data_IF_644022245999
#
_entry.id   IF_644022245999
#
_cell.length_a   1.000
_cell.length_b   1.000
_cell.length_c   1.000
_cell.angle_alpha   90.00
_cell.angle_beta   90.00
_cell.angle_gamma   90.00
#
_symmetry.space_group_name_H-M   'P 1'
#
loop_
_entity.id
_entity.type
_entity.pdbx_description
1 polymer ?
#
# COMPACT_ATOMS: atom_id res chain seq x y z
N UNK A 1 1.39 -0.23 29.98
CA UNK A 1 2.17 1.17 29.86
C UNK A 1 3.35 1.71 30.01
N UNK A 2 4.21 1.63 30.42
CA UNK A 2 5.58 1.93 30.47
C UNK A 2 6.03 1.56 29.28
N UNK A 3 6.13 0.31 28.62
CA UNK A 3 6.88 0.28 27.38
C UNK A 3 6.58 1.64 26.19
N UNK A 4 5.24 1.29 26.04
CA UNK A 4 4.28 3.08 25.38
C UNK A 4 4.19 3.98 25.13
N UNK A 5 4.89 4.21 26.66
CA UNK A 5 5.08 5.79 26.75
C UNK A 5 6.76 6.01 26.73
N UNK A 6 7.47 4.79 26.91
CA UNK A 6 8.99 5.26 26.61
C UNK A 6 9.00 5.16 24.97
N UNK A 7 8.42 4.39 24.40
CA UNK A 7 8.66 4.30 22.58
C UNK A 7 7.78 5.54 22.27
N UNK A 8 6.69 6.11 22.48
CA UNK A 8 6.12 7.64 22.22
C UNK A 8 7.30 8.06 22.55
N UNK A 9 7.98 8.64 23.83
CA UNK A 9 9.29 9.47 24.21
C UNK A 9 10.27 9.46 23.07
N UNK A 10 10.74 8.44 22.89
CA UNK A 10 12.03 7.95 22.04
C UNK A 10 11.30 8.45 20.53
N UNK A 11 10.30 8.54 20.27
CA UNK A 11 9.78 8.69 19.22
C UNK A 11 9.36 10.27 18.99
N UNK A 12 9.22 11.21 20.42
CA UNK A 12 9.08 12.29 20.06
C UNK A 12 10.47 12.85 20.11
N UNK A 13 11.88 12.39 21.43
CA UNK A 13 12.96 12.39 21.08
C UNK A 13 13.30 12.67 19.68
N UNK A 14 13.12 11.63 18.49
CA UNK A 14 13.81 11.54 17.80
C UNK A 14 12.94 12.97 16.43
N UNK A 15 11.87 13.31 16.22
CA UNK A 15 11.21 14.13 15.59
C UNK A 15 12.16 15.63 16.07
N UNK A 16 11.93 15.64 17.17
CA UNK A 16 12.34 16.95 18.13
C UNK A 16 13.88 16.95 17.75
N UNK A 17 14.91 15.81 17.50
CA UNK A 17 15.97 15.95 16.85
C UNK A 17 16.01 16.21 15.76
N UNK A 18 15.29 15.89 14.41
CA UNK A 18 15.17 15.58 13.26
C UNK A 18 15.10 17.26 12.93
N UNK A 19 14.03 17.60 13.88
CA UNK A 19 13.31 19.12 13.82
C UNK A 19 14.45 20.51 14.28
N UNK A 20 15.37 20.19 14.88
CA UNK A 20 16.84 21.01 15.75
C UNK A 20 17.71 20.88 14.26
N UNK A 21 17.95 19.37 14.12
CA UNK A 21 18.85 19.31 12.66
C UNK A 21 18.17 19.91 11.22
N UNK A 22 17.38 19.78 11.26
CA UNK A 22 16.58 20.43 9.75
C UNK A 22 16.46 22.11 9.85
N UNK A 23 16.59 22.59 11.19
CA UNK A 23 16.63 23.87 11.30
C UNK A 23 17.77 24.47 12.01
N UNK A 24 18.50 23.76 11.93
CA UNK A 24 20.36 24.11 11.90
C UNK A 24 20.62 24.25 10.28
N UNK A 25 20.41 23.23 9.68
CA UNK A 25 20.72 22.99 8.03
C UNK A 25 20.32 23.45 7.56
N UNK A 26 18.56 24.44 7.59
CA UNK A 26 18.14 24.77 6.87
C UNK A 26 18.85 26.49 7.13
N UNK A 27 19.54 27.04 8.08
CA UNK A 27 19.99 27.91 8.21
C UNK A 27 21.07 28.50 7.83
N UNK A 28 21.72 27.52 6.89
CA UNK A 28 23.06 27.60 6.21
C UNK A 28 23.09 27.41 4.86
N UNK A 29 21.36 26.98 4.43
CA UNK A 29 21.06 26.55 3.13
C UNK A 29 21.02 28.36 2.25
N UNK A 30 21.37 28.30 1.12
CA UNK A 30 21.51 29.58 0.02
C UNK A 30 19.63 29.38 0.14
N UNK A 31 18.81 30.41 -0.29
CA UNK A 31 17.21 30.28 -0.71
C UNK A 31 17.05 28.78 -2.04
N UNK A 32 17.84 28.57 -2.94
CA UNK A 32 17.97 27.96 -3.87
C UNK A 32 17.92 26.27 -3.12
N UNK A 33 18.41 26.43 -2.38
CA UNK A 33 19.08 24.82 -1.72
C UNK A 33 17.57 24.73 -0.51
N UNK A 34 17.06 25.54 -0.63
CA UNK A 34 15.52 25.58 0.90
C UNK A 34 14.27 24.99 -0.52
N UNK A 35 14.27 24.66 -1.67
CA UNK A 35 13.30 24.76 -2.72
C UNK A 35 13.23 23.44 -2.57
N UNK A 36 11.89 22.71 -1.84
CA UNK A 36 11.53 21.09 -1.47
C UNK A 36 11.30 20.65 -2.77
N UNK A 37 11.55 19.60 -3.16
CA UNK A 37 11.42 19.20 -5.21
C UNK A 37 10.68 17.66 -4.59
N UNK A 38 9.40 17.98 -4.07
CA UNK A 38 8.53 17.13 -3.37
C UNK A 38 7.49 16.53 -4.54
N UNK A 39 6.99 17.52 -4.92
CA UNK A 39 5.84 16.88 -6.05
C UNK A 39 6.90 17.35 -8.03
N UNK A 40 6.39 16.91 -8.69
CA UNK A 40 6.11 17.13 -10.03
C UNK A 40 6.74 18.72 -10.81
N UNK A 41 5.39 19.32 -10.31
CA UNK A 41 5.53 20.62 -10.06
C UNK A 41 6.20 21.63 -9.35
N UNK A 42 6.91 20.99 -8.44
CA UNK A 42 8.02 21.91 -7.57
C UNK A 42 9.20 21.72 -8.47
N UNK A 43 9.59 20.54 -9.16
CA UNK A 43 10.74 20.42 -10.20
C UNK A 43 10.32 20.98 -11.26
N UNK A 44 9.35 21.30 -11.78
CA UNK A 44 9.16 22.20 -12.78
C UNK A 44 9.24 23.74 -12.37
N UNK A 45 8.79 23.96 -11.66
CA UNK A 45 8.84 25.27 -10.99
C UNK A 45 10.55 25.97 -10.94
N UNK A 46 11.35 24.74 -10.34
CA UNK A 46 12.59 24.85 -10.12
C UNK A 46 13.23 25.04 -11.06
N UNK A 47 13.07 24.24 -12.33
CA UNK A 47 13.82 24.57 -13.68
C UNK A 47 13.36 25.57 -14.28
N UNK A 48 12.07 25.87 -14.43
CA UNK A 48 11.92 27.04 -15.10
C UNK A 48 12.53 28.37 -14.44
N UNK A 49 12.56 27.94 -13.38
CA UNK A 49 13.37 29.46 -12.33
C UNK A 49 14.62 29.43 -12.76
N UNK A 50 15.32 28.48 -12.77
CA UNK A 50 16.47 28.00 -12.89
C UNK A 50 17.06 26.89 -13.90
N UNK A 51 17.02 27.16 -15.21
CA UNK A 51 17.46 26.08 -16.17
C UNK A 51 18.82 25.45 -15.49
N UNK A 52 19.03 24.09 -15.74
CA UNK A 52 19.80 23.98 -15.75
C UNK A 52 21.47 23.61 -16.81
N UNK A 53 22.07 23.94 -16.64
CA UNK A 53 23.46 24.33 -17.37
C UNK A 53 23.74 22.74 -18.40
N UNK A 54 23.26 21.50 -17.43
CA UNK A 54 23.60 20.67 -17.83
C UNK A 54 22.72 19.56 -19.10
N UNK A 55 21.48 20.32 -18.67
CA UNK A 55 20.38 20.19 -19.83
C UNK A 55 20.31 20.86 -20.52
N UNK A 56 20.92 21.99 -21.08
CA UNK A 56 21.33 22.89 -21.98
C UNK A 56 20.82 22.53 -23.67
N UNK A 57 19.99 22.97 -24.16
CA UNK A 57 19.47 22.04 -25.87
C UNK A 57 19.45 20.51 -25.47
N UNK A 58 18.91 19.74 -24.72
CA UNK A 58 18.57 18.23 -24.98
C UNK A 58 17.22 18.73 -24.43
N UNK A 59 16.19 19.31 -25.82
CA UNK A 59 14.87 18.76 -25.98
C UNK A 59 14.36 18.10 -26.21
N UNK A 60 12.97 17.66 -25.57
CA UNK A 60 12.73 15.99 -25.92
C UNK A 60 13.89 14.89 -25.06
N UNK A 61 14.26 15.10 -24.24
CA UNK A 61 15.17 14.18 -23.78
C UNK A 61 14.44 13.20 -22.60
N UNK A 62 14.39 11.93 -22.65
CA UNK A 62 13.96 11.11 -22.04
C UNK A 62 14.26 10.80 -20.59
N UNK A 63 13.17 10.57 -19.97
CA UNK A 63 14.14 9.34 -18.52
C UNK A 63 15.33 8.39 -18.86
N UNK A 64 14.93 7.83 -19.96
CA UNK A 64 15.86 6.69 -20.33
C UNK A 64 17.43 7.13 -20.81
N UNK A 65 17.12 7.98 -21.15
CA UNK A 65 18.52 8.94 -21.84
C UNK A 65 19.36 9.30 -20.27
N UNK A 66 18.56 9.81 -18.87
CA UNK A 66 19.56 9.88 -17.63
C UNK A 66 19.62 8.40 -16.93
N UNK A 67 18.98 7.49 -17.45
CA UNK A 67 18.97 6.16 -17.07
C UNK A 67 20.61 5.11 -17.03
N UNK A 68 21.35 4.86 -15.84
CA UNK A 68 22.29 4.10 -16.29
C UNK A 68 21.90 2.77 -16.98
N UNK A 69 22.07 2.27 -17.64
CA UNK A 69 21.94 1.26 -18.37
C UNK A 69 22.90 0.15 -17.73
N UNK A 70 22.91 -0.39 -16.45
CA UNK A 70 24.10 -1.06 -15.89
C UNK A 70 23.85 -2.57 -16.28
N UNK A 71 24.70 -3.24 -16.69
CA UNK A 71 24.91 -4.70 -16.80
C UNK A 71 25.30 -5.37 -15.77
N UNK A 72 24.68 -6.07 -15.63
CA UNK A 72 25.24 -7.80 -14.36
C UNK A 72 26.31 -7.37 -14.05
N UNK A 73 26.71 -7.74 -14.96
CA UNK A 73 28.31 -7.95 -15.08
C UNK A 73 29.02 -6.67 -14.28
N UNK A 74 28.49 -5.26 -14.56
CA UNK A 74 29.48 -3.72 -14.05
C UNK A 74 28.30 -3.07 -12.74
N UNK A 75 27.52 -4.01 -12.34
CA UNK A 75 26.74 -3.59 -11.56
C UNK A 75 27.52 -2.84 -10.43
N UNK A 76 28.14 -2.92 -10.07
CA UNK A 76 29.46 -2.54 -8.60
C UNK A 76 30.38 -1.55 -9.29
N UNK A 77 30.53 -0.41 -10.58
CA UNK A 77 31.11 -0.06 -11.44
C UNK A 77 29.94 1.14 -11.62
N UNK A 78 30.12 2.98 -11.01
CA UNK A 78 29.63 3.43 -10.98
C UNK A 78 29.50 3.65 -12.76
N UNK A 79 28.82 3.83 -13.59
CA UNK A 79 28.62 3.86 -15.24
C UNK A 79 27.67 5.63 -15.03
N UNK A 80 28.29 6.53 -15.14
CA UNK A 80 27.40 7.80 -15.42
C UNK A 80 26.88 8.26 -16.65
N UNK A 81 25.44 7.95 -16.35
CA UNK A 81 24.78 8.03 -17.88
C UNK A 81 25.58 9.07 -19.09
N UNK A 82 26.22 9.23 -19.68
CA UNK A 82 25.95 9.69 -21.12
C UNK A 82 24.77 10.04 -21.79
N UNK A 83 23.50 11.27 -21.81
CA UNK A 83 22.64 11.25 -22.53
C UNK A 83 22.96 12.04 -23.76
N UNK A 84 22.55 11.79 -24.65
CA UNK A 84 22.50 11.84 -26.09
C UNK A 84 22.34 13.40 -26.28
N UNK A 85 23.44 14.01 -26.70
CA UNK A 85 22.96 15.97 -26.86
C UNK A 85 22.81 15.96 -28.40
N UNK A 86 22.51 14.88 -29.33
CA UNK A 86 21.96 15.19 -30.80
C UNK A 86 20.36 15.56 -30.82
N UNK A 87 20.49 16.41 -31.45
CA UNK A 87 18.75 16.98 -31.69
C UNK A 87 18.02 15.80 -32.25
N UNK A 88 16.42 16.17 -31.51
CA UNK A 88 15.75 14.57 -31.63
C UNK A 88 14.58 15.28 -32.74
N UNK A 89 13.99 14.35 -33.57
CA UNK A 89 12.84 14.82 -34.28
C UNK A 89 11.74 14.77 -33.27
N UNK A 90 10.72 15.43 -33.18
CA UNK A 90 9.50 15.28 -32.62
C UNK A 90 8.43 14.58 -33.32
N UNK A 91 8.30 13.22 -32.72
CA UNK A 91 7.43 12.67 -33.37
C UNK A 91 6.14 12.32 -32.45
N UNK A 92 5.05 12.33 -33.03
CA UNK A 92 3.60 12.41 -32.07
C UNK A 92 3.27 11.02 -32.12
N UNK A 93 3.62 10.17 -30.58
CA UNK A 93 3.11 9.12 -30.42
C UNK A 93 2.11 9.42 -29.39
N UNK A 94 0.93 8.45 -29.52
CA UNK A 94 -0.33 8.41 -28.68
C UNK A 94 0.01 7.65 -27.71
N UNK A 95 0.56 7.56 -26.51
CA UNK A 95 0.52 6.76 -25.25
C UNK A 95 -0.86 6.28 -24.76
N UNK A 96 -0.75 5.01 -24.24
CA UNK A 96 -1.85 4.58 -23.65
C UNK A 96 -1.52 4.63 -22.27
N UNK A 97 -2.80 4.64 -21.10
CA UNK A 97 -2.84 5.10 -19.90
C UNK A 97 -1.55 3.69 -18.69
N UNK A 98 -1.99 2.65 -19.50
CA UNK A 98 -0.80 1.93 -18.90
C UNK A 98 0.75 1.87 -19.21
N UNK A 99 1.35 2.97 -20.00
CA UNK A 99 2.56 2.69 -20.20
C UNK A 99 2.86 4.08 -19.22
N UNK A 100 2.21 4.85 -18.73
CA UNK A 100 2.70 5.86 -17.20
C UNK A 100 3.45 4.66 -16.35
N UNK A 101 3.28 3.43 -16.16
CA UNK A 101 4.25 2.99 -15.15
C UNK A 101 4.82 1.52 -15.87
N UNK A 102 5.99 1.58 -15.16
CA UNK A 102 6.94 0.44 -15.61
C UNK A 102 6.20 -0.86 -15.70
N UNK A 103 6.13 -1.53 -17.02
CA UNK A 103 5.54 -3.35 -17.23
C UNK A 103 5.79 -3.88 -15.56
N UNK A 104 7.33 -3.75 -15.15
CA UNK A 104 7.87 -4.72 -14.28
C UNK A 104 6.86 -3.91 -12.80
N UNK A 105 6.82 -2.71 -12.46
CA UNK A 105 5.80 -2.80 -11.76
C UNK A 105 4.35 -2.90 -11.77
N UNK A 106 3.37 -3.01 -13.20
CA UNK A 106 2.53 -3.53 -13.31
C UNK A 106 2.62 -5.06 -13.12
N UNK A 107 3.17 -5.67 -13.22
CA UNK A 107 3.89 -7.54 -13.11
C UNK A 107 3.85 -7.72 -11.91
N UNK A 108 4.41 -7.07 -10.93
CA UNK A 108 4.35 -7.17 -9.32
C UNK A 108 2.69 -7.11 -8.96
N UNK A 109 2.54 -5.82 -9.67
CA UNK A 109 1.09 -5.52 -8.84
C UNK A 109 -0.06 -6.76 -9.28
N UNK A 110 -0.07 -6.93 -10.77
CA UNK A 110 -1.24 -8.03 -11.30
C UNK A 110 -0.80 -9.18 -10.69
N UNK A 111 0.68 -9.71 -10.57
CA UNK A 111 0.89 -11.14 -9.98
C UNK A 111 0.65 -11.48 -8.70
N UNK A 112 0.81 -10.35 -7.82
CA UNK A 112 0.22 -10.24 -6.13
C UNK A 112 -1.13 -10.34 -6.25
N UNK A 113 -1.80 -9.51 -6.83
CA UNK A 113 -3.24 -9.47 -7.15
C UNK A 113 -3.87 -10.60 -7.48
N UNK A 114 -3.67 -11.57 -8.19
CA UNK A 114 -3.44 -12.69 -8.61
C UNK A 114 -3.49 -13.89 -7.65
N UNK A 115 -2.25 -13.84 -7.20
CA UNK A 115 -2.32 -14.50 -5.92
C UNK A 115 -2.84 -14.57 -4.99
N UNK A 116 -3.10 -13.33 -4.74
CA UNK A 116 -4.05 -13.21 -3.26
C UNK A 116 -5.08 -13.60 -3.86
N UNK A 117 -6.05 -13.58 -4.56
CA UNK A 117 -7.34 -13.98 -5.16
C UNK A 117 -7.10 -15.31 -5.48
N UNK A 118 -6.41 -15.91 -5.82
CA UNK A 118 -5.95 -17.35 -6.21
C UNK A 118 -5.62 -18.14 -5.20
N UNK A 119 -5.25 -17.57 -4.09
CA UNK A 119 -5.24 -17.96 -3.27
C UNK A 119 -6.91 -18.10 -1.64
N UNK A 120 -7.42 -17.31 -2.12
CA UNK A 120 -8.55 -16.78 -1.45
C UNK A 120 -9.35 -17.52 -2.19
N UNK A 121 -9.66 -17.90 -3.76
CA UNK A 121 -10.64 -18.99 -4.09
C UNK A 121 -10.22 -20.29 -3.88
N UNK A 122 -9.17 -20.34 -3.69
CA UNK A 122 -8.34 -22.43 -3.26
C UNK A 122 -9.05 -22.45 -1.79
N UNK A 123 -8.31 -21.70 -0.73
CA UNK A 123 -9.63 -21.38 0.60
C UNK A 123 -11.09 -21.92 0.66
N UNK A 124 -11.54 -21.14 -0.46
CA UNK A 124 -12.87 -21.13 -0.78
C UNK A 124 -13.29 -22.23 -1.19
N UNK A 125 -12.69 -22.54 -2.57
CA UNK A 125 -12.85 -24.69 -2.80
C UNK A 125 -12.86 -25.40 -1.89
N UNK A 126 -12.01 -25.24 -0.58
CA UNK A 126 -11.92 -26.02 0.33
C UNK A 126 -12.92 -25.99 1.07
N UNK A 127 -13.31 -25.12 1.80
CA UNK A 127 -14.13 -24.55 2.45
C UNK A 127 -15.72 -25.20 2.29
N UNK A 128 -16.10 -25.17 0.96
CA UNK A 128 -17.54 -25.39 0.64
C UNK A 128 -17.82 -27.15 0.51
N UNK A 129 -17.22 -28.11 0.16
CA UNK A 129 -17.08 -29.66 0.40
C UNK A 129 -16.97 -29.54 2.09
N UNK A 130 -16.22 -29.24 2.67
CA UNK A 130 -16.10 -29.64 4.40
C UNK A 130 -17.00 -29.19 5.02
N UNK A 131 -18.05 -28.02 4.68
CA UNK A 131 -19.16 -27.76 4.99
C UNK A 131 -20.35 -28.85 4.32
N UNK A 132 -20.68 -29.00 3.04
CA UNK A 132 -21.26 -29.64 2.57
C UNK A 132 -21.43 -31.31 3.48
N UNK A 133 -20.25 -31.72 3.77
CA UNK A 133 -19.76 -32.90 4.45
C UNK A 133 -20.47 -33.29 5.90
N UNK A 134 -20.54 -31.57 6.76
CA UNK A 134 -21.16 -31.28 8.10
C UNK A 134 -22.75 -31.21 7.96
N UNK A 135 -23.16 -31.42 6.83
CA UNK A 135 -24.85 -31.51 6.52
C UNK A 135 -25.14 -29.86 7.00
N UNK A 136 -24.64 -29.07 6.82
CA UNK A 136 -24.61 -27.90 6.82
C UNK A 136 -25.29 -26.91 5.59
N UNK A 137 -26.62 -26.72 4.92
CA UNK A 137 -26.91 -26.29 4.29
C UNK A 137 -26.07 -25.36 3.63
N UNK A 138 -25.46 -25.74 2.45
CA UNK A 138 -24.69 -24.42 1.61
C UNK A 138 -25.22 -23.42 0.79
N UNK A 139 -26.69 -23.45 0.95
CA UNK A 139 -27.48 -22.35 0.01
C UNK A 139 -27.20 -20.82 0.77
N UNK A 140 -26.72 -19.82 0.02
CA UNK A 140 -26.64 -18.15 0.27
C UNK A 140 -27.14 -17.73 1.70
N UNK A 141 -28.55 -18.35 1.58
CA UNK A 141 -29.96 -17.69 2.37
C UNK A 141 -29.75 -18.06 4.18
N UNK A 142 -29.15 -19.16 4.19
CA UNK A 142 -28.30 -20.39 4.74
C UNK A 142 -27.43 -19.94 5.80
N UNK A 143 -26.03 -19.89 4.49
CA UNK A 143 -25.13 -19.32 5.17
C UNK A 143 -25.22 -17.79 5.87
N UNK A 144 -26.28 -16.62 5.64
CA UNK A 144 -26.70 -15.62 6.07
C UNK A 144 -27.63 -15.81 7.23
N UNK A 145 -28.30 -16.97 7.71
CA UNK A 145 -28.51 -17.40 8.75
C UNK A 145 -27.55 -17.79 9.99
N UNK A 146 -26.35 -18.34 9.77
CA UNK A 146 -25.34 -18.18 10.54
C UNK A 146 -25.04 -17.68 11.07
N UNK A 147 -24.81 -16.07 10.86
CA UNK A 147 -24.37 -15.09 11.41
C UNK A 147 -22.93 -14.46 10.81
N UNK A 148 -22.52 -12.93 11.09
CA UNK A 148 -21.60 -12.82 10.40
C UNK A 148 -20.42 -12.66 11.79
N UNK A 149 -19.43 -13.38 11.99
CA UNK A 149 -18.27 -13.22 13.07
C UNK A 149 -19.41 -13.76 14.63
N UNK A 150 -20.15 -14.80 14.48
CA UNK A 150 -20.62 -15.70 15.82
C UNK A 150 -19.72 -16.65 15.45
N UNK A 151 -19.46 -17.41 16.64
CA UNK A 151 -18.55 -18.49 16.85
C UNK A 151 -19.80 -20.05 16.74
N UNK A 152 -20.03 -20.58 16.13
CA UNK A 152 -20.93 -21.97 16.08
C UNK A 152 -19.46 -23.20 15.98
N UNK A 153 -19.51 -24.14 16.81
CA UNK A 153 -19.05 -25.30 16.94
C UNK A 153 -18.35 -25.48 15.87
N UNK A 154 -18.59 -25.27 14.42
CA UNK A 154 -18.47 -25.95 13.36
C UNK A 154 -17.46 -24.78 12.32
N UNK A 155 -17.14 -23.61 13.07
CA UNK A 155 -16.59 -22.25 12.44
C UNK A 155 -15.02 -22.45 13.00
N UNK A 156 -14.73 -23.60 13.69
CA UNK A 156 -13.43 -23.24 14.38
C UNK A 156 -12.17 -23.99 12.67
N UNK A 157 -11.21 -23.55 13.00
CA UNK A 157 -10.26 -23.34 11.57
C UNK A 157 -9.24 -24.09 12.83
N UNK A 158 -9.19 -25.37 12.26
CA UNK A 158 -8.22 -26.43 13.05
C UNK A 158 -7.04 -26.68 11.84
N UNK A 159 -6.03 -25.26 12.00
CA UNK A 159 -4.84 -25.16 11.66
C UNK A 159 -4.05 -26.15 12.36
N UNK A 160 -2.89 -26.89 11.92
CA UNK A 160 -1.92 -27.65 12.75
C UNK A 160 -0.97 -26.19 13.94
N UNK A 161 -1.54 -25.39 14.18
CA UNK A 161 -0.69 -24.42 15.08
C UNK A 161 -0.69 -25.12 16.61
N UNK A 162 0.41 -24.29 16.86
CA UNK A 162 0.49 -24.32 18.79
C UNK A 162 -1.03 -24.25 19.39
N UNK A 163 -1.40 -25.20 20.09
CA UNK A 163 -2.77 -24.61 20.90
C UNK A 163 -2.79 -23.90 22.42
N UNK A 164 -1.73 -24.22 22.70
CA UNK A 164 -1.11 -23.86 24.02
C UNK A 164 -0.33 -22.38 24.21
N UNK A 165 -1.09 -21.88 25.29
CA UNK A 165 -0.63 -20.69 25.69
C UNK A 165 0.81 -20.46 26.03
N UNK A 166 1.59 -19.61 25.59
CA UNK A 166 1.37 -18.22 24.68
C UNK A 166 1.55 -18.13 23.59
N UNK A 167 2.41 -19.35 23.04
CA UNK A 167 2.57 -19.45 21.62
C UNK A 167 1.69 -19.39 20.51
N UNK A 168 0.66 -19.59 21.05
CA UNK A 168 -0.72 -20.35 20.24
C UNK A 168 -1.45 -19.23 20.04
N UNK A 169 -1.58 -18.39 20.97
CA UNK A 169 -2.30 -17.14 20.57
C UNK A 169 -1.89 -16.04 19.81
N UNK A 170 -0.73 -16.04 20.21
CA UNK A 170 0.53 -15.18 19.36
C UNK A 170 0.07 -15.92 17.90
N UNK A 171 0.29 -17.06 17.58
CA UNK A 171 0.14 -17.86 16.48
C UNK A 171 -1.23 -17.49 15.48
N UNK A 172 -2.15 -17.46 16.48
CA UNK A 172 -3.62 -17.43 15.90
C UNK A 172 -4.08 -15.74 15.52
N UNK A 173 -3.06 -14.79 16.33
CA UNK A 173 -3.80 -13.47 16.21
C UNK A 173 -2.63 -12.37 14.94
N UNK A 174 -1.41 -13.46 14.61
CA UNK A 174 -0.86 -13.07 13.50
C UNK A 174 -1.36 -13.91 11.94
N UNK A 175 -2.25 -15.37 12.67
CA UNK A 175 -2.96 -15.56 11.62
C UNK A 175 -3.78 -14.65 10.86
N UNK A 176 -4.80 -14.16 11.68
CA UNK A 176 -6.14 -13.41 11.38
C UNK A 176 -5.49 -12.17 10.95
N UNK A 177 -4.51 -11.58 11.61
CA UNK A 177 -4.43 -9.74 10.75
C UNK A 177 -3.46 -10.29 9.41
N UNK A 178 -2.86 -11.77 9.53
CA UNK A 178 -1.95 -11.05 7.67
C UNK A 178 -2.58 -11.23 6.79
N UNK A 179 -3.83 -11.98 6.67
CA UNK A 179 -4.79 -11.25 5.02
C UNK A 179 -4.85 -9.68 5.34
N UNK A 180 -5.09 -8.97 6.31
CA UNK A 180 -5.77 -7.31 6.18
C UNK A 180 -3.77 -6.89 6.31
N UNK A 181 -2.61 -7.42 6.80
CA UNK A 181 -2.21 -6.74 6.40
C UNK A 181 -1.19 -6.38 4.58
N UNK A 182 -1.58 -7.93 4.23
CA UNK A 182 -0.99 -8.17 3.03
C UNK A 182 -2.07 -7.33 1.93
N UNK A 183 -3.15 -7.19 2.15
CA UNK A 183 -4.14 -6.20 1.55
C UNK A 183 -3.67 -4.91 1.85
N UNK A 184 -3.12 -4.36 2.97
CA UNK A 184 -2.94 -2.91 3.17
C UNK A 184 -1.77 -3.01 2.21
N UNK A 185 -0.46 -3.69 2.17
CA UNK A 185 0.64 -3.48 0.94
C UNK A 185 0.33 -4.09 -0.90
N UNK A 186 -0.75 -4.54 -0.71
CA UNK A 186 -1.35 -4.32 -2.38
C UNK A 186 -2.11 -2.52 -2.45
N UNK A 187 -2.45 -2.40 -1.31
CA UNK A 187 -3.11 -1.37 -1.40
C UNK A 187 -2.43 -0.05 -1.84
N UNK A 188 -0.83 0.00 -0.70
CA UNK A 188 0.35 0.87 -1.55
C UNK A 188 0.59 0.99 -2.60
N UNK A 189 0.88 -0.29 -3.18
CA UNK A 189 1.54 -0.39 -4.42
C UNK A 189 0.33 -0.05 -5.61
N UNK A 190 -1.26 -0.13 -4.97
CA UNK A 190 -2.15 0.33 -6.19
C UNK A 190 -1.83 1.55 -6.42
N UNK A 191 -2.27 2.29 -4.88
CA UNK A 191 -2.09 3.71 -4.98
C UNK A 191 -0.84 4.89 -5.66
N UNK A 192 0.03 3.86 -5.55
CA UNK A 192 1.50 4.48 -6.09
C UNK A 192 1.09 3.93 -7.94
N UNK A 193 1.18 2.81 -8.42
CA UNK A 193 0.69 3.15 -9.75
C UNK A 193 -0.26 4.24 -9.96
N UNK A 194 -1.76 4.49 -9.53
CA UNK A 194 -2.30 5.12 -9.64
C UNK A 194 -1.74 6.84 -9.54
N UNK A 195 -1.39 6.67 -8.68
CA UNK A 195 -0.73 8.29 -8.42
C UNK A 195 0.17 8.81 -9.26
N UNK A 196 0.68 7.86 -10.08
CA UNK A 196 2.01 7.69 -11.19
C UNK A 196 1.20 8.48 -12.59
N UNK A 197 0.31 7.71 -12.86
CA UNK A 197 -0.47 7.00 -13.56
C UNK A 197 -1.51 8.89 -13.85
N UNK A 198 -1.79 9.40 -12.72
CA UNK A 198 -2.84 10.68 -12.66
C UNK A 198 -1.66 12.21 -12.44
N UNK A 199 -0.53 12.06 -12.16
CA UNK A 199 0.66 12.57 -12.27
C UNK A 199 1.52 12.95 -13.87
N UNK A 200 1.09 11.58 -14.38
CA UNK A 200 1.54 11.25 -16.28
C UNK A 200 0.35 12.01 -17.34
N UNK A 201 -0.87 11.65 -16.54
CA UNK A 201 -1.73 12.40 -17.27
C UNK A 201 -1.87 14.01 -16.87
N UNK A 202 -1.55 14.26 -15.90
CA UNK A 202 -1.38 16.14 -15.37
C UNK A 202 -0.45 16.81 -16.58
N UNK A 203 0.88 16.34 -16.54
CA UNK A 203 1.42 16.59 -17.37
C UNK A 203 1.35 16.66 -18.75
N UNK A 204 1.16 15.38 -18.94
CA UNK A 204 0.32 15.70 -20.94
C UNK A 204 -0.70 16.44 -21.00
N UNK A 205 -1.30 16.49 -20.33
CA UNK A 205 -2.62 17.78 -20.14
C UNK A 205 -2.00 19.68 -20.78
N UNK A 206 -1.30 19.66 -20.36
CA UNK A 206 -0.14 20.91 -20.08
C UNK A 206 0.06 21.30 -21.43
N UNK A 207 0.44 20.44 -22.37
CA UNK A 207 0.47 21.02 -23.50
C UNK A 207 -0.67 21.36 -24.35
N UNK A 208 -2.10 21.00 -24.38
CA UNK A 208 -2.97 21.28 -24.60
C UNK A 208 -3.54 22.44 -24.02
N UNK A 209 -4.13 22.25 -22.36
CA UNK A 209 -4.41 23.06 -21.68
C UNK A 209 -3.57 23.97 -20.71
N UNK A 210 -3.76 25.42 -20.70
CA UNK A 210 -2.66 25.96 -19.51
C UNK A 210 -3.63 25.45 -18.15
N UNK A 211 -2.41 25.35 -17.76
CA UNK A 211 -3.30 24.88 -16.05
C UNK A 211 -1.93 25.16 -14.78
N UNK A 212 -2.25 26.05 -14.00
CA UNK A 212 -1.47 26.55 -13.21
C UNK A 212 -0.48 25.51 -12.50
N UNK A 213 1.07 25.39 -11.77
CA UNK A 213 1.21 24.14 -11.43
C UNK A 213 0.74 23.79 -9.94
N UNK A 214 0.93 22.75 -9.99
CA UNK A 214 0.43 21.63 -8.10
C UNK A 214 1.90 22.04 -7.51
N UNK A 215 2.09 23.08 -6.82
CA UNK A 215 3.46 23.01 -5.94
C UNK A 215 3.15 22.61 -4.72
N UNK A 216 4.14 22.05 -3.80
CA UNK A 216 4.06 22.29 -2.03
C UNK A 216 4.05 23.46 -1.69
N UNK A 217 4.87 24.74 -2.21
CA UNK A 217 5.35 25.93 -1.58
C UNK A 217 4.06 26.61 -2.75
N UNK A 218 2.68 27.75 -2.60
CA UNK A 218 2.43 27.75 -4.21
C UNK A 218 2.83 29.58 -4.01
N UNK A 219 3.56 30.03 -4.69
CA UNK A 219 3.65 31.01 -5.47
C UNK A 219 3.02 31.92 -6.17
N UNK A 220 2.16 33.02 -6.19
CA UNK A 220 1.26 33.37 -7.05
C UNK A 220 0.52 32.85 -7.22
N UNK A 221 0.30 32.44 -9.33
CA UNK A 221 -0.86 31.60 -9.70
C UNK A 221 -1.04 30.31 -9.42
N UNK A 222 0.43 29.70 -9.05
CA UNK A 222 0.74 28.34 -8.70
C UNK A 222 -0.69 27.95 -7.47
N UNK A 223 -1.25 26.49 -7.79
CA UNK A 223 -2.11 25.68 -6.55
C UNK A 223 -1.13 24.87 -5.42
N UNK A 224 -1.31 24.95 -4.02
CA UNK A 224 -0.75 23.96 -3.45
C UNK A 224 -1.49 22.94 -3.73
N UNK A 225 -0.60 21.49 -3.60
CA UNK A 225 -0.75 20.10 -3.58
C UNK A 225 -2.04 20.00 -2.30
N UNK A 226 -2.49 18.84 -2.73
CA UNK A 226 -3.50 18.55 -1.80
C UNK A 226 -2.81 17.88 -1.03
N UNK A 227 -3.13 17.29 0.29
CA UNK A 227 -2.80 16.62 1.84
C UNK A 227 -3.15 15.61 0.91
N UNK A 228 -4.02 15.03 0.27
CA UNK A 228 -4.32 14.03 -0.34
C UNK A 228 -3.49 13.64 -1.63
N UNK A 229 -2.44 12.68 -1.45
CA UNK A 229 -2.12 12.91 -2.68
C UNK A 229 -2.58 12.53 -4.57
N UNK A 230 -4.02 12.15 -4.09
CA UNK A 230 -4.82 12.10 -5.34
C UNK A 230 -5.92 13.03 -5.18
N UNK A 231 -6.39 13.48 -6.76
CA UNK A 231 -7.48 14.13 -6.53
C UNK A 231 -8.46 13.37 -5.89
N UNK A 232 -9.76 14.09 -5.26
CA UNK A 232 -10.85 13.03 -4.55
C UNK A 232 -11.29 12.66 -5.03
N UNK A 233 -11.73 12.75 -6.42
CA UNK A 233 -12.84 11.42 -7.62
C UNK A 233 -12.31 10.56 -7.37
N UNK A 234 -10.44 10.38 -7.64
CA UNK A 234 -10.04 9.03 -7.28
C UNK A 234 -9.96 8.39 -5.88
N UNK A 235 -9.31 9.61 -5.55
CA UNK A 235 -9.17 9.33 -3.67
C UNK A 235 -10.17 8.48 -3.01
N UNK A 236 -11.04 8.88 -2.96
CA UNK A 236 -12.41 8.75 -2.08
C UNK A 236 -12.77 7.05 -2.47
N UNK A 237 -13.06 6.65 -3.88
CA UNK A 237 -13.33 5.22 -4.25
C UNK A 237 -11.89 4.35 -3.77
N UNK A 238 -11.05 5.08 -3.96
CA UNK A 238 -9.37 4.35 -3.84
C UNK A 238 -9.30 3.95 -2.07
N UNK A 239 -9.62 5.20 -1.27
CA UNK A 239 -9.62 4.70 0.60
C UNK A 239 -10.53 4.15 0.92
N UNK A 240 -12.05 4.24 0.50
CA UNK A 240 -13.28 3.62 1.24
C UNK A 240 -12.85 1.89 0.69
N UNK A 241 -13.10 1.44 -0.81
CA UNK A 241 -12.73 0.09 -1.09
C UNK A 241 -12.25 -0.98 -0.71
N UNK A 242 -10.62 -0.11 -0.02
CA UNK A 242 -9.98 -1.27 0.73
C UNK A 242 -10.61 -1.15 2.46
N UNK A 243 -11.13 -0.46 2.82
CA UNK A 243 -11.66 -0.10 3.89
C UNK A 243 -12.78 -1.15 4.11
N UNK A 244 -13.54 -1.26 3.19
CA UNK A 244 -15.09 -2.18 3.72
C UNK A 244 -14.28 -3.61 3.17
N UNK A 245 -13.25 -3.87 2.05
CA UNK A 245 -12.82 -5.41 2.10
C UNK A 245 -11.73 -5.03 3.79
N UNK A 246 -11.01 -4.50 4.28
CA UNK A 246 -10.54 -4.95 5.82
C UNK A 246 -11.66 -5.10 6.61
N UNK A 247 -12.97 -4.41 6.28
CA UNK A 247 -13.79 -4.75 7.16
C UNK A 247 -14.75 -6.03 7.34
N UNK A 248 -14.60 -6.28 6.40
CA UNK A 248 -15.41 -7.80 5.52
C UNK A 248 -14.60 -9.01 5.89
N UNK A 249 -13.17 -8.44 5.74
CA UNK A 249 -12.19 -9.73 6.53
C UNK A 249 -12.13 -9.87 7.71
N UNK A 250 -12.38 -9.18 8.65
CA UNK A 250 -12.23 -9.20 10.19
C UNK A 250 -13.47 -9.83 10.64
N UNK A 251 -14.46 -9.77 9.62
CA UNK A 251 -15.83 -10.55 9.76
C UNK A 251 -15.73 -12.06 9.26
N UNK A 252 -14.57 -12.33 8.42
CA UNK A 252 -14.86 -13.72 7.85
C UNK A 252 -13.94 -14.35 8.69
N UNK A 253 -12.69 -13.64 8.77
CA UNK A 253 -10.95 -14.55 9.75
C UNK A 253 -11.42 -13.62 11.00
N UNK A 254 -11.39 -14.21 12.60
CA UNK A 254 -11.14 -13.25 13.99
C UNK A 254 -10.78 -14.75 14.65
N UNK A 255 -10.05 -13.92 15.62
CA UNK A 255 -9.13 -14.91 16.86
C UNK A 255 -10.54 -15.37 17.92
N UNK A 256 -10.94 -16.44 18.44
CA UNK A 256 -11.69 -16.87 19.11
C UNK A 256 -10.84 -17.55 20.45
N UNK A 257 -10.87 -17.33 21.47
CA UNK A 257 -10.45 -17.61 22.57
C UNK A 257 -11.71 -18.82 23.51
N UNK A 258 -11.04 -20.06 23.64
CA UNK A 258 -12.07 -20.97 23.81
C UNK A 258 -11.71 -21.17 25.78
N UNK A 259 -11.98 -20.89 26.43
CA UNK A 259 -12.17 -21.08 28.07
C UNK A 259 -12.38 -22.14 28.55
N UNK A 260 -12.07 -23.03 28.43
CA UNK A 260 -12.47 -24.07 29.70
C UNK A 260 -12.79 -23.75 31.07
N UNK A 261 -14.08 -24.29 31.49
CA UNK A 261 -14.07 -24.05 33.27
C UNK A 261 -14.87 -25.19 33.80
N UNK A 262 -13.82 -25.46 34.96
CA UNK A 262 -14.18 -26.59 35.49
C UNK A 262 -15.71 -26.43 35.94
N UNK A 263 -16.37 -27.77 36.91
CA UNK A 263 -17.53 -27.58 37.75
C UNK A 263 -17.54 -26.35 38.94
N UNK A 264 -16.47 -25.97 39.39
CA UNK A 264 -15.95 -25.18 40.57
C UNK A 264 -15.90 -24.05 40.21
N UNK A 265 -16.12 -23.48 39.12
CA UNK A 265 -15.88 -22.34 38.26
C UNK A 265 -14.04 -21.75 38.00
N UNK A 266 -13.41 -22.96 38.33
CA UNK A 266 -11.83 -22.25 38.34
C UNK A 266 -11.58 -22.68 36.83
N UNK A 267 -10.47 -21.96 36.17
CA UNK A 267 -10.72 -22.29 34.88
C UNK A 267 -9.64 -23.29 34.48
N UNK A 268 -10.04 -24.01 33.64
CA UNK A 268 -8.91 -25.49 33.41
C UNK A 268 -7.92 -24.88 32.25
N UNK A 269 -6.75 -24.36 32.27
CA UNK A 269 -5.80 -24.08 31.70
C UNK A 269 -5.41 -24.92 30.36
N UNK A 270 -5.32 -26.47 30.55
CA UNK A 270 -5.17 -27.34 29.74
C UNK A 270 -5.91 -27.59 28.71
N UNK A 271 -7.42 -27.11 29.16
CA UNK A 271 -8.34 -27.67 28.06
C UNK A 271 -8.62 -25.88 27.28
N UNK A 272 -8.40 -24.95 27.93
CA UNK A 272 -8.26 -23.56 27.31
C UNK A 272 -6.97 -23.89 26.02
N UNK A 273 -7.63 -23.28 24.90
CA UNK A 273 -7.23 -22.94 23.48
C UNK A 273 -7.28 -21.63 22.82
N UNK A 274 -6.25 -21.20 22.00
CA UNK A 274 -6.91 -19.78 21.37
C UNK A 274 -6.91 -20.81 20.02
N UNK A 275 -8.11 -19.79 18.83
CA UNK A 275 -7.87 -20.68 17.77
C UNK A 275 -8.51 -19.62 16.73
N UNK A 276 -8.85 -19.72 15.52
CA UNK A 276 -9.46 -18.75 14.21
C UNK A 276 -10.71 -19.16 14.36
N UNK A 277 -11.61 -18.53 14.07
CA UNK A 277 -12.99 -18.81 13.63
C UNK A 277 -13.02 -17.88 12.72
N UNK A 278 -13.67 -18.74 11.14
CA UNK A 278 -14.27 -18.24 10.06
C UNK A 278 -15.46 -18.20 9.57
N UNK A 279 -15.77 -17.37 9.54
CA UNK A 279 -17.04 -17.08 8.80
C UNK A 279 -16.98 -17.17 7.48
N UNK A 280 -18.30 -17.86 6.84
CA UNK A 280 -18.52 -17.94 5.33
C UNK A 280 -18.85 -16.83 4.33
N UNK A 281 -19.94 -16.51 5.65
CA UNK A 281 -20.42 -15.10 4.64
C UNK A 281 -19.96 -13.95 4.58
N UNK A 282 -19.16 -13.31 5.02
CA UNK A 282 -17.90 -12.72 4.91
C UNK A 282 -17.09 -12.92 3.25
N UNK A 283 -17.00 -13.95 2.88
CA UNK A 283 -16.16 -14.30 1.76
C UNK A 283 -17.02 -14.25 0.55
N UNK A 284 -18.60 -14.15 1.09
CA UNK A 284 -19.37 -13.98 -0.63
C UNK A 284 -20.34 -12.94 -0.64
N UNK A 285 -19.58 -11.50 0.37
CA UNK A 285 -20.19 -10.05 0.16
C UNK A 285 -18.82 -9.31 0.09
#
# INVERSE_FOLDING_TARGET
>A
MSTVCILNLIKAAVMLFIWFLRGWQSSQRHDADKEVLYTLGDAISSFMRRPDDTTRDMGLATKWDFESKRKWSTRLVKQDPLPSTTPREFQVSKYRWWQAASPKRWFIVLFLWLLVTGVAIRLMGLALPSLHRRSISTTIPDLWKMGSGALTPYTYLVVGLPRGDPAGLISNVLLANLPQLILSMLYILYNTILGTFLVQREFSQMNVRRKPLRVSEPIGIQRSSYFISLPLRYGIPSYVSPGLIHWLISKSLFLARVTAVHPDGSINVENSFSTCGYSPIAVFC
#
